data_IF_293934300059
#
_entry.id   IF_293934300059
#
_cell.length_a   1.000
_cell.length_b   1.000
_cell.length_c   1.000
_cell.angle_alpha   90.00
_cell.angle_beta   90.00
_cell.angle_gamma   90.00
#
_symmetry.space_group_name_H-M   'P 1'
#
loop_
_entity.id
_entity.type
_entity.pdbx_description
1 polymer ?
#
# COMPACT_ATOMS: atom_id res chain seq x y z
N UNK A 1 -3.72 15.87 -20.05
CA UNK A 1 -4.25 18.02 -19.44
C UNK A 1 -4.49 18.35 -17.99
N UNK A 2 -3.59 17.03 -17.30
CA UNK A 2 -3.74 17.76 -15.94
C UNK A 2 -2.63 18.56 -15.13
N UNK A 3 -1.81 18.87 -16.06
CA UNK A 3 -0.40 19.67 -15.29
C UNK A 3 -0.29 21.13 -15.68
N UNK A 4 -1.37 21.52 -16.86
CA UNK A 4 -1.03 22.89 -17.17
C UNK A 4 -1.89 24.02 -16.02
N UNK A 5 -3.18 23.55 -15.58
CA UNK A 5 -3.20 24.46 -14.03
C UNK A 5 -1.97 24.51 -13.21
N UNK A 6 -1.37 23.69 -12.21
CA UNK A 6 -0.36 23.70 -11.52
C UNK A 6 1.02 24.41 -12.18
N UNK A 7 0.97 24.30 -13.60
CA UNK A 7 2.47 24.82 -13.84
C UNK A 7 1.98 26.24 -14.15
N UNK A 8 0.95 26.88 -13.89
CA UNK A 8 0.24 27.88 -14.42
C UNK A 8 0.47 28.53 -13.44
N UNK A 9 -0.36 27.91 -12.21
CA UNK A 9 -0.49 28.82 -11.10
C UNK A 9 1.37 28.61 -10.43
N UNK A 10 2.03 27.69 -10.49
CA UNK A 10 3.26 28.05 -10.15
C UNK A 10 4.28 28.85 -11.11
N UNK A 11 3.52 29.43 -12.27
CA UNK A 11 4.60 30.21 -13.11
C UNK A 11 3.86 31.69 -12.47
N UNK A 12 2.77 31.54 -12.47
CA UNK A 12 1.74 33.23 -11.72
C UNK A 12 2.00 33.52 -10.60
N UNK A 13 2.54 32.38 -9.55
CA UNK A 13 3.00 32.56 -8.26
C UNK A 13 4.58 33.24 -8.57
N UNK A 14 5.18 32.40 -9.45
CA UNK A 14 6.81 32.97 -9.44
C UNK A 14 6.60 34.29 -9.95
N UNK A 15 6.14 34.55 -11.28
CA UNK A 15 6.09 36.18 -11.63
C UNK A 15 5.81 37.06 -10.63
N UNK A 16 4.67 36.75 -9.94
CA UNK A 16 4.02 37.64 -9.05
C UNK A 16 5.22 38.31 -7.76
N UNK A 17 5.78 37.03 -7.58
CA UNK A 17 6.63 37.37 -6.24
C UNK A 17 8.18 37.17 -6.74
N UNK A 18 8.59 37.78 -7.64
CA UNK A 18 10.22 37.78 -8.50
C UNK A 18 10.43 39.30 -8.00
N UNK A 19 9.31 39.80 -7.77
CA UNK A 19 10.36 41.59 -7.20
C UNK A 19 10.35 42.14 -5.69
N UNK A 20 9.95 40.74 -4.75
CA UNK A 20 10.84 40.88 -3.89
C UNK A 20 11.51 40.08 -3.13
N UNK A 21 12.30 39.86 -2.75
CA UNK A 21 13.74 38.59 -2.16
C UNK A 21 13.00 37.87 -0.81
N UNK A 22 11.87 38.52 -0.25
CA UNK A 22 11.61 37.82 0.89
C UNK A 22 10.00 36.62 0.63
N UNK A 23 9.99 36.44 -0.66
CA UNK A 23 8.72 35.47 -1.19
C UNK A 23 9.08 33.99 -1.68
N UNK A 24 9.82 33.16 -1.08
CA UNK A 24 9.68 31.72 -0.99
C UNK A 24 9.24 31.41 -0.16
N UNK A 25 8.90 31.88 1.16
CA UNK A 25 8.05 31.20 2.19
C UNK A 25 6.39 31.44 1.41
N UNK A 26 6.20 33.05 1.22
CA UNK A 26 4.62 32.59 0.74
C UNK A 26 4.13 31.97 -0.45
N UNK A 27 5.21 31.42 -1.54
CA UNK A 27 5.02 30.42 -2.43
C UNK A 27 4.46 29.46 -1.77
N UNK A 28 5.83 28.75 -1.22
CA UNK A 28 5.73 27.15 -0.46
C UNK A 28 3.96 27.23 0.31
N UNK A 29 3.47 28.38 0.66
CA UNK A 29 2.08 28.39 1.54
C UNK A 29 1.34 28.21 0.73
N UNK A 30 0.87 29.26 -0.50
CA UNK A 30 0.10 28.63 -1.55
C UNK A 30 0.03 27.43 -2.14
N UNK A 31 1.83 27.08 -2.28
CA UNK A 31 1.53 25.37 -2.43
C UNK A 31 1.10 24.52 -1.79
N UNK A 32 1.58 24.25 -0.46
CA UNK A 32 0.84 23.16 0.72
C UNK A 32 -0.65 23.71 0.58
N UNK A 33 -1.01 24.99 0.52
CA UNK A 33 -3.03 24.61 0.64
C UNK A 33 -3.12 24.43 -0.85
N UNK A 34 -2.58 24.44 -2.11
CA UNK A 34 -3.51 23.94 -2.97
C UNK A 34 -3.33 22.37 -3.08
N UNK A 35 -1.99 21.63 -2.43
CA UNK A 35 -1.79 20.22 -2.29
C UNK A 35 -2.47 20.05 -0.96
N UNK A 36 -2.95 20.30 -0.34
CA UNK A 36 -3.75 19.71 0.98
C UNK A 36 -5.30 19.81 0.36
N UNK A 37 -5.99 21.00 -0.40
CA UNK A 37 -7.13 20.84 -1.00
C UNK A 37 -7.16 19.97 -2.12
N UNK A 38 -6.32 19.66 -2.97
CA UNK A 38 -6.41 18.33 -4.43
C UNK A 38 -6.43 16.97 -3.77
N UNK A 39 -6.97 16.05 -4.72
CA UNK A 39 -7.08 14.92 -5.00
C UNK A 39 -6.06 13.86 -4.49
N UNK A 40 -5.50 12.66 -3.39
CA UNK A 40 -4.47 12.17 -3.43
C UNK A 40 -3.64 11.60 -4.79
N UNK A 41 -4.49 11.45 -5.90
CA UNK A 41 -4.23 10.98 -7.31
C UNK A 41 -3.72 12.06 -8.33
N UNK A 42 -4.07 13.31 -7.76
CA UNK A 42 -3.61 14.45 -8.50
C UNK A 42 -2.23 14.94 -7.52
N UNK A 43 -2.15 14.92 -6.41
CA UNK A 43 -0.90 15.02 -5.39
C UNK A 43 0.54 14.47 -5.96
N UNK A 44 -0.03 13.06 -6.09
CA UNK A 44 0.89 12.00 -6.91
C UNK A 44 1.59 12.12 -7.87
N UNK A 45 0.76 12.63 -9.02
CA UNK A 45 1.47 13.21 -9.85
C UNK A 45 2.46 15.15 -9.77
N UNK A 46 1.80 15.81 -9.08
CA UNK A 46 2.67 16.83 -9.05
C UNK A 46 3.83 16.98 -8.01
N UNK A 47 3.84 15.95 -7.39
CA UNK A 47 5.38 15.41 -6.84
C UNK A 47 6.31 15.93 -8.49
N UNK A 48 6.47 15.61 -9.44
CA UNK A 48 7.10 15.62 -10.66
C UNK A 48 7.17 16.80 -11.14
N UNK A 49 6.45 18.01 -10.38
CA UNK A 49 5.99 19.40 -10.86
C UNK A 49 7.31 20.41 -10.62
N UNK A 50 7.83 20.61 -9.24
CA UNK A 50 8.83 21.04 -9.05
C UNK A 50 9.29 20.63 -7.62
N UNK A 51 10.77 21.36 -6.41
CA UNK A 51 11.15 20.90 -5.70
C UNK A 51 9.93 21.36 -4.30
N UNK A 52 9.29 22.57 -4.87
CA UNK A 52 8.18 22.90 -3.53
C UNK A 52 7.16 21.91 -3.88
N UNK A 53 7.10 21.48 -5.17
CA UNK A 53 5.93 20.32 -5.34
C UNK A 53 6.04 19.12 -4.30
N UNK A 54 6.98 18.83 -4.59
CA UNK A 54 7.57 17.75 -3.53
C UNK A 54 7.77 17.46 -2.20
N UNK A 55 8.51 18.44 -2.16
CA UNK A 55 8.56 19.18 -0.70
C UNK A 55 7.33 19.05 -0.28
N UNK A 56 6.13 19.23 -0.21
CA UNK A 56 4.75 19.74 0.40
C UNK A 56 3.80 18.61 -0.21
N UNK A 57 4.19 17.59 -1.43
CA UNK A 57 3.59 16.48 -1.14
C UNK A 57 4.09 15.28 -0.39
N UNK A 58 5.14 15.47 -0.02
CA UNK A 58 6.15 15.08 0.72
C UNK A 58 5.53 15.06 2.17
N UNK A 59 5.68 16.10 2.50
CA UNK A 59 4.63 16.59 3.68
C UNK A 59 3.23 16.18 4.22
N UNK A 60 2.79 16.24 2.96
CA UNK A 60 1.55 15.82 3.19
C UNK A 60 1.28 14.33 3.57
N UNK A 61 2.10 13.55 2.46
CA UNK A 61 2.09 11.90 2.34
C UNK A 61 2.18 11.53 4.03
N UNK A 62 3.39 12.34 4.53
CA UNK A 62 3.50 11.82 5.83
C UNK A 62 2.82 12.25 6.81
N UNK A 63 2.07 12.69 6.77
CA UNK A 63 0.97 12.66 8.01
C UNK A 63 0.03 11.19 8.16
N UNK A 64 -0.32 10.67 7.08
CA UNK A 64 -0.52 9.12 6.64
C UNK A 64 0.09 7.83 7.73
N UNK A 65 -0.19 8.04 8.69
CA UNK A 65 0.70 6.92 9.64
C UNK A 65 -0.40 5.76 9.90
N UNK A 66 -1.91 5.84 9.56
CA UNK A 66 -2.51 4.39 9.74
C UNK A 66 -3.14 4.65 7.97
N UNK A 67 -3.09 3.38 7.53
CA UNK A 67 -3.70 2.54 6.39
C UNK A 67 -4.53 1.58 6.40
N UNK A 68 -5.75 1.85 5.67
CA UNK A 68 -6.41 0.33 5.92
C UNK A 68 -6.89 -0.03 4.48
N UNK A 69 -6.77 -0.99 4.00
CA UNK A 69 -6.71 -1.38 2.42
C UNK A 69 -7.91 -2.65 2.55
N UNK A 70 -8.79 -2.38 2.11
CA UNK A 70 -10.03 -3.62 1.44
C UNK A 70 -10.39 -4.04 0.62
N UNK A 71 -10.80 -4.74 0.15
CA UNK A 71 -11.20 -5.87 -1.35
C UNK A 71 -12.63 -5.45 -1.19
N UNK A 72 -13.07 -4.54 -1.90
CA UNK A 72 -14.55 -4.65 -2.19
C UNK A 72 -15.23 -5.29 -3.18
N UNK A 73 -16.17 -6.32 -3.28
CA UNK A 73 -16.87 -6.79 -4.48
C UNK A 73 -18.25 -5.74 -5.33
N UNK A 74 -17.91 -5.28 -6.55
CA UNK A 74 -18.51 -4.48 -7.10
C UNK A 74 -17.84 -3.11 -7.29
N UNK A 75 -16.91 -2.79 -6.56
CA UNK A 75 -16.35 -1.46 -6.60
C UNK A 75 -16.38 -0.59 -7.97
N UNK A 76 -16.41 -1.77 -8.92
CA UNK A 76 -16.28 -1.05 -10.32
C UNK A 76 -17.33 -0.22 -10.64
N UNK A 77 -18.55 -1.32 -10.12
CA UNK A 77 -20.20 -0.70 -10.58
C UNK A 77 -20.36 0.04 -9.56
N UNK A 78 -20.24 0.54 -8.47
CA UNK A 78 -20.32 1.91 -7.90
C UNK A 78 -19.20 3.06 -8.13
N UNK A 79 -17.81 3.13 -8.79
CA UNK A 79 -17.36 4.14 -9.80
C UNK A 79 -18.48 4.08 -10.93
N UNK A 80 -18.68 3.23 -11.81
CA UNK A 80 -19.58 4.25 -12.55
C UNK A 80 -21.30 4.37 -12.69
N UNK A 81 -21.47 4.23 -11.44
CA UNK A 81 -22.84 4.80 -10.76
C UNK A 81 -22.30 6.24 -9.95
N UNK A 82 -20.94 6.20 -9.55
CA UNK A 82 -20.85 7.82 -8.71
C UNK A 82 -21.19 9.02 -9.89
N UNK A 83 -21.65 9.92 -9.28
CA UNK A 83 -21.68 11.23 -10.14
C UNK A 83 -20.31 11.73 -10.25
N UNK A 84 -20.39 13.04 -10.97
CA UNK A 84 -19.26 13.99 -10.65
C UNK A 84 -19.26 14.67 -9.54
N UNK A 85 -20.24 14.33 -8.71
CA UNK A 85 -19.99 15.22 -6.97
C UNK A 85 -19.51 13.91 -5.80
N UNK A 86 -18.99 13.03 -6.74
CA UNK A 86 -18.46 12.18 -5.30
C UNK A 86 -17.74 12.25 -4.05
N UNK A 87 -18.30 12.76 -2.85
CA UNK A 87 -17.47 12.48 -1.78
C UNK A 87 -16.01 12.00 -1.77
N UNK A 88 -15.75 10.90 -2.65
CA UNK A 88 -14.47 9.62 -2.81
C UNK A 88 -13.88 10.03 -3.74
N UNK A 89 -12.38 10.10 -3.96
CA UNK A 89 -11.63 10.32 -4.74
C UNK A 89 -11.53 8.77 -5.00
N UNK A 90 -11.89 8.61 -6.91
CA UNK A 90 -11.80 7.80 -7.73
C UNK A 90 -10.46 7.96 -8.19
N UNK A 91 -9.65 6.96 -8.85
CA UNK A 91 -8.84 6.97 -9.93
C UNK A 91 -9.47 7.01 -10.99
N UNK A 92 -9.04 7.93 -12.01
CA UNK A 92 -9.25 8.28 -13.08
C UNK A 92 -9.80 7.18 -14.05
N UNK A 93 -8.70 6.14 -14.13
CA UNK A 93 -9.43 5.16 -15.46
C UNK A 93 -9.35 3.61 -14.60
N UNK A 94 -8.71 3.86 -12.80
CA UNK A 94 -8.70 2.41 -12.29
C UNK A 94 -10.12 2.31 -11.44
N UNK A 95 -10.15 1.05 -11.35
CA UNK A 95 -11.48 0.62 -9.92
C UNK A 95 -10.48 0.62 -8.65
N UNK A 96 -10.54 1.98 -8.20
CA UNK A 96 -9.71 2.01 -6.82
C UNK A 96 -10.09 3.24 -6.76
N UNK A 97 -10.19 3.49 -5.37
CA UNK A 97 -10.90 4.61 -4.30
C UNK A 97 -10.14 4.88 -3.41
N UNK A 98 -9.28 6.27 -3.09
CA UNK A 98 -9.19 6.81 -1.65
C UNK A 98 -10.20 7.58 -0.74
N UNK A 99 -10.15 7.41 0.42
CA UNK A 99 -10.97 8.25 1.25
C UNK A 99 -9.88 8.89 2.70
N UNK A 100 -9.68 9.61 3.06
CA UNK A 100 -9.01 10.32 3.91
C UNK A 100 -10.64 10.24 4.93
N UNK A 101 -10.11 9.52 6.02
CA UNK A 101 -11.04 9.47 7.17
C UNK A 101 -10.74 10.21 8.27
N UNK A 102 -9.14 10.21 8.42
CA UNK A 102 -8.88 11.15 10.00
C UNK A 102 -7.44 11.40 8.64
N UNK A 103 -7.07 13.00 9.78
CA UNK A 103 -6.03 13.68 9.38
C UNK A 103 -4.41 12.79 9.28
N UNK A 104 -4.42 11.66 9.74
CA UNK A 104 -3.43 10.07 9.26
C UNK A 104 -3.91 9.05 9.19
N UNK A 105 -5.20 9.30 9.06
CA UNK A 105 -6.10 7.99 8.12
C UNK A 105 -6.13 7.79 7.05
N UNK A 106 -6.11 7.03 6.11
CA UNK A 106 -6.05 7.13 4.87
C UNK A 106 -6.65 5.34 4.56
N UNK A 107 -7.84 5.41 3.81
CA UNK A 107 -8.92 4.04 3.33
C UNK A 107 -8.07 3.83 2.11
N UNK A 108 -8.17 3.04 1.66
CA UNK A 108 -8.01 2.57 0.27
C UNK A 108 -8.81 1.07 -0.05
N UNK A 109 -9.40 0.95 -1.20
CA UNK A 109 -10.49 0.28 -1.57
C UNK A 109 -10.04 0.05 -3.09
N UNK A 110 -10.29 -1.57 -3.49
CA UNK A 110 -9.78 -1.94 -4.82
C UNK A 110 -10.84 -3.13 -5.25
N UNK A 111 -11.53 -3.29 -5.95
CA UNK A 111 -12.11 -3.99 -6.54
C UNK A 111 -11.60 -5.45 -6.45
N UNK A 112 -12.32 -6.30 -6.08
CA UNK A 112 -12.29 -7.91 -6.01
C UNK A 112 -11.32 -8.47 -7.34
N UNK A 113 -12.25 -7.45 -8.24
CA UNK A 113 -11.70 -8.48 -9.83
C UNK A 113 -9.92 -7.23 -10.30
N UNK A 114 -9.06 -7.98 -9.20
CA UNK A 114 -7.91 -7.22 -9.49
C UNK A 114 -7.28 -7.69 -10.88
N UNK A 115 -7.28 -6.37 -11.86
CA UNK A 115 -6.55 -6.26 -12.81
C UNK A 115 -5.00 -5.80 -12.66
N UNK A 116 -3.81 -6.65 -13.29
CA UNK A 116 -2.64 -6.28 -13.73
C UNK A 116 -2.47 -4.66 -13.49
N UNK A 117 -3.27 -3.79 -13.92
CA UNK A 117 -2.87 -2.43 -13.69
C UNK A 117 -3.86 -1.57 -13.06
N UNK A 118 -4.93 -2.58 -11.75
CA UNK A 118 -5.27 -1.87 -10.83
C UNK A 118 -4.07 -2.59 -9.72
N UNK A 119 -3.81 -3.29 -9.35
CA UNK A 119 -2.25 -4.26 -8.88
C UNK A 119 -1.08 -3.08 -8.29
N UNK A 120 -0.81 -2.71 -10.41
CA UNK A 120 0.16 -1.92 -9.93
C UNK A 120 0.15 -0.35 -9.55
N UNK A 121 -1.09 0.37 -9.58
CA UNK A 121 -1.07 1.30 -9.10
C UNK A 121 -1.52 1.23 -7.24
N UNK A 122 -1.95 -0.05 -7.12
CA UNK A 122 -1.74 0.01 -6.02
C UNK A 122 -0.86 -0.06 -5.31
N UNK A 123 0.06 -1.22 -5.65
CA UNK A 123 1.46 -1.09 -5.43
C UNK A 123 2.39 0.13 -5.54
N UNK A 124 2.16 1.27 -6.78
CA UNK A 124 2.92 2.49 -6.54
C UNK A 124 2.34 3.52 -5.75
N UNK A 125 0.71 3.07 -5.12
CA UNK A 125 0.65 4.52 -3.62
C UNK A 125 1.31 3.85 -2.90
N UNK A 126 1.46 2.65 -2.18
CA UNK A 126 1.45 1.47 -1.21
C UNK A 126 3.23 2.13 -1.38
N UNK A 127 4.10 2.24 -2.17
CA UNK A 127 5.51 2.50 -2.44
C UNK A 127 5.91 3.56 -1.86
N UNK A 128 5.00 5.06 -2.34
CA UNK A 128 5.31 5.90 -1.49
C UNK A 128 4.68 6.28 -0.34
N UNK A 129 4.05 5.57 0.50
CA UNK A 129 3.22 5.89 1.63
C UNK A 129 4.17 4.80 2.99
N UNK A 130 4.94 3.55 2.47
CA UNK A 130 5.04 2.75 2.92
C UNK A 130 6.38 3.36 4.40
N UNK A 131 7.12 4.14 4.34
CA UNK A 131 8.01 5.04 4.67
C UNK A 131 7.71 5.42 6.35
N UNK A 132 6.08 5.84 6.13
CA UNK A 132 5.68 6.42 7.92
C UNK A 132 4.56 5.42 8.33
N UNK A 133 4.01 4.42 7.28
CA UNK A 133 2.96 3.88 7.89
C UNK A 133 3.20 2.73 8.94
N UNK A 134 2.77 3.62 10.34
CA UNK A 134 2.92 2.94 11.82
C UNK A 134 2.02 1.89 11.75
N UNK A 135 0.32 2.17 10.87
CA UNK A 135 -0.43 1.08 11.59
C UNK A 135 -1.27 0.47 10.16
N UNK A 136 -1.33 -0.96 9.77
CA UNK A 136 -1.33 -1.07 8.66
C UNK A 136 -2.91 -2.18 8.80
N UNK A 137 -3.86 -1.67 7.72
CA UNK A 137 -4.82 -3.03 8.12
C UNK A 137 -5.05 -3.72 6.82
N UNK A 138 -5.09 -4.86 6.31
CA UNK A 138 -4.81 -5.42 4.71
C UNK A 138 -5.83 -6.23 5.16
N UNK A 139 -6.56 -6.35 3.47
CA UNK A 139 -6.79 -8.05 3.25
C UNK A 139 -5.70 -8.82 2.52
N UNK A 140 -6.74 -9.98 3.16
CA UNK A 140 -5.16 -11.18 2.66
C UNK A 140 -4.83 -11.43 1.60
N UNK A 141 -5.70 -11.06 0.81
CA UNK A 141 -5.29 -10.96 -0.62
C UNK A 141 -4.15 -10.14 -1.08
N UNK A 142 -4.18 -8.43 -0.79
CA UNK A 142 -3.61 -7.54 -0.66
C UNK A 142 -2.18 -7.41 -0.34
N UNK A 143 -2.31 -8.16 0.96
CA UNK A 143 -0.53 -8.74 1.90
C UNK A 143 -0.06 -9.85 0.87
N UNK A 144 -0.99 -11.00 0.22
CA UNK A 144 -0.11 -12.12 -0.51
C UNK A 144 0.59 -10.96 -1.81
N UNK A 145 -0.07 -9.70 -2.21
CA UNK A 145 0.19 -9.02 -3.36
C UNK A 145 2.00 -8.24 -3.40
N UNK A 146 1.76 -8.02 -1.54
CA UNK A 146 2.83 -7.17 -1.16
C UNK A 146 3.88 -8.19 -1.14
N UNK A 147 3.71 -9.09 -0.48
CA UNK A 147 4.63 -10.22 -0.38
C UNK A 147 5.12 -11.14 -1.61
N UNK A 148 4.58 -11.11 -2.46
CA UNK A 148 4.74 -11.49 -4.17
C UNK A 148 5.40 -10.64 -4.44
N UNK A 149 5.57 -9.10 -4.53
CA UNK A 149 6.15 -8.18 -5.22
C UNK A 149 7.60 -7.86 -4.60
N UNK A 150 7.95 -7.81 -3.36
CA UNK A 150 9.24 -8.53 -2.23
C UNK A 150 9.60 -9.12 -2.90
N UNK A 151 9.18 -10.69 -3.20
CA UNK A 151 9.67 -11.57 -3.98
C UNK A 151 10.25 -11.57 -5.16
N UNK A 152 9.40 -10.82 -5.60
CA UNK A 152 10.21 -10.54 -7.56
C UNK A 152 11.01 -9.51 -7.39
N UNK A 153 11.12 -8.92 -6.53
CA UNK A 153 12.39 -7.45 -6.71
C UNK A 153 13.15 -8.23 -6.27
N UNK A 154 13.13 -9.12 -5.13
CA UNK A 154 14.60 -10.13 -5.06
C UNK A 154 15.31 -10.71 -6.05
N UNK A 155 14.20 -11.74 -6.43
CA UNK A 155 14.73 -12.46 -7.68
C UNK A 155 15.18 -11.22 -8.89
N UNK A 156 14.68 -10.30 -9.10
CA UNK A 156 15.20 -9.39 -10.11
C UNK A 156 16.42 -8.95 -9.93
N UNK A 157 16.90 -8.70 -8.27
CA UNK A 157 17.96 -7.95 -7.66
C UNK A 157 19.22 -9.70 -8.42
N UNK A 158 18.83 -10.41 -7.99
CA UNK A 158 19.92 -11.64 -7.99
C UNK A 158 19.67 -11.87 -9.40
N UNK A 159 19.19 -11.80 -10.13
CA UNK A 159 19.76 -11.79 -11.84
C UNK A 159 20.61 -10.69 -12.18
N UNK A 160 20.00 -9.36 -11.82
CA UNK A 160 21.09 -8.36 -12.51
C UNK A 160 22.82 -8.93 -11.48
N UNK A 161 22.31 -9.26 -10.45
CA UNK A 161 23.65 -9.62 -9.67
C UNK A 161 24.61 -10.47 -10.47
N UNK A 162 23.80 -11.78 -10.78
CA UNK A 162 23.85 -13.13 -11.70
C UNK A 162 24.96 -12.63 -12.92
N UNK A 163 24.20 -11.43 -13.70
CA UNK A 163 24.29 -11.15 -14.81
C UNK A 163 25.64 -10.09 -14.89
N UNK A 164 25.78 -9.34 -13.05
CA UNK A 164 27.02 -8.35 -13.28
C UNK A 164 28.15 -9.59 -13.33
N UNK A 165 28.06 -10.43 -12.36
CA UNK A 165 28.90 -11.19 -12.47
C UNK A 165 29.77 -12.53 -13.51
N UNK A 166 28.85 -12.99 -14.56
CA UNK A 166 29.06 -13.43 -15.96
C UNK A 166 29.46 -12.14 -16.68
N UNK A 167 29.17 -11.08 -16.74
CA UNK A 167 30.21 -10.04 -17.25
C UNK A 167 31.10 -9.48 -16.96
N UNK A 168 31.69 -9.47 -15.47
CA UNK A 168 32.71 -9.19 -14.86
C UNK A 168 34.06 -10.16 -15.28
N UNK A 169 33.21 -11.75 -15.30
CA UNK A 169 34.30 -12.29 -15.80
C UNK A 169 34.62 -12.57 -17.42
N UNK A 170 33.80 -11.76 -18.63
CA UNK A 170 34.19 -11.42 -19.57
C UNK A 170 34.84 -10.42 -20.27
N UNK A 171 34.85 -9.25 -19.34
CA UNK A 171 35.12 -8.15 -19.67
C UNK A 171 36.86 -8.36 -18.59
N UNK A 172 37.60 -8.79 -18.32
CA UNK A 172 38.90 -8.81 -18.50
C UNK A 172 39.82 -7.87 -19.27
N UNK A 173 39.38 -8.12 -20.81
CA UNK A 173 40.27 -8.13 -21.72
C UNK A 173 39.63 -6.74 -22.66
N UNK A 174 39.17 -6.16 -22.14
CA UNK A 174 38.93 -4.47 -22.84
C UNK A 174 39.11 -3.15 -22.11
N UNK A 175 40.00 -2.57 -22.01
CA UNK A 175 40.08 -1.07 -21.50
C UNK A 175 39.65 -0.12 -22.54
N UNK A 176 38.85 0.49 -23.03
CA UNK A 176 38.50 2.01 -22.82
C UNK A 176 36.87 2.10 -23.10
N UNK A 177 36.07 3.09 -22.26
CA UNK A 177 35.49 4.09 -23.12
C UNK A 177 34.03 3.76 -23.38
N UNK A 178 33.21 4.02 -22.44
CA UNK A 178 32.02 4.59 -22.69
C UNK A 178 31.23 6.00 -21.22
N UNK A 179 31.61 7.06 -21.53
CA UNK A 179 31.17 8.00 -20.45
C UNK A 179 29.01 8.12 -21.25
N UNK A 180 28.44 7.49 -20.87
CA UNK A 180 27.06 7.72 -20.99
C UNK A 180 26.20 7.28 -19.49
N UNK A 181 25.82 8.28 -19.36
CA UNK A 181 23.83 8.90 -18.84
C UNK A 181 24.13 8.02 -17.66
N UNK A 182 23.62 8.95 -16.58
CA UNK A 182 23.06 8.83 -15.07
C UNK A 182 22.43 8.04 -14.97
N UNK A 183 21.33 6.87 -14.86
CA UNK A 183 20.62 6.51 -14.22
C UNK A 183 20.89 5.68 -13.07
N UNK A 184 20.63 6.49 -11.92
CA UNK A 184 21.11 5.56 -10.85
C UNK A 184 20.90 4.45 -10.85
N UNK A 185 21.17 3.40 -10.95
CA UNK A 185 20.82 2.06 -10.25
C UNK A 185 21.12 2.10 -8.72
N UNK A 186 20.79 2.18 -7.72
CA UNK A 186 21.02 2.14 -6.27
C UNK A 186 21.87 0.67 -6.14
N UNK A 187 22.93 1.06 -5.18
CA UNK A 187 24.17 -0.28 -5.44
C UNK A 187 23.69 -1.20 -4.92
N UNK A 188 24.28 -2.37 -5.26
CA UNK A 188 24.13 -3.86 -5.37
C UNK A 188 23.82 -4.33 -4.02
N UNK A 189 22.70 -3.86 -3.12
CA UNK A 189 22.58 -4.23 -1.84
C UNK A 189 20.89 -4.89 -1.58
N UNK A 190 20.64 -5.90 -1.09
CA UNK A 190 19.27 -5.91 -0.53
C UNK A 190 18.76 -5.24 0.27
N UNK A 191 17.49 -4.66 0.18
CA UNK A 191 17.08 -3.77 0.81
C UNK A 191 17.64 -3.79 2.00
N UNK A 192 17.90 -2.60 2.16
CA UNK A 192 18.75 -2.14 3.62
C UNK A 192 17.24 -1.99 4.97
N UNK A 193 16.22 -1.77 4.38
CA UNK A 193 14.84 -1.77 5.62
C UNK A 193 14.05 -2.78 4.73
N UNK A 194 13.33 -2.89 5.49
CA UNK A 194 11.97 -3.97 4.91
C UNK A 194 11.07 -3.05 4.13
N UNK A 195 10.00 -3.37 3.23
CA UNK A 195 8.91 -2.53 3.15
C UNK A 195 8.59 -1.88 3.90
N UNK A 196 7.97 -2.06 4.85
CA UNK A 196 7.22 -0.74 5.89
C UNK A 196 8.36 -0.97 7.38
N UNK A 197 9.22 0.39 7.22
CA UNK A 197 10.19 0.04 8.40
C UNK A 197 9.67 0.24 9.49
N UNK A 198 8.75 1.53 9.71
CA UNK A 198 8.33 1.74 10.49
C UNK A 198 7.08 1.55 11.35
N UNK A 199 6.29 0.34 10.72
CA UNK A 199 5.44 -0.77 11.20
C UNK A 199 5.28 -1.11 12.18
N UNK A 200 4.47 -0.74 13.13
CA UNK A 200 4.38 -1.14 14.77
C UNK A 200 2.94 -1.86 14.92
N UNK A 201 2.28 -1.93 14.37
CA UNK A 201 1.12 -2.80 14.03
C UNK A 201 0.13 -3.39 12.61
N UNK A 202 0.27 -4.36 12.49
CA UNK A 202 -0.03 -4.89 11.45
C UNK A 202 -1.87 -5.77 11.47
N UNK A 203 -2.62 -5.42 11.21
CA UNK A 203 -3.81 -6.33 10.97
C UNK A 203 -4.57 -6.72 9.63
N UNK A 204 -4.48 -8.21 9.63
CA UNK A 204 -4.79 -8.63 8.65
C UNK A 204 -6.11 -9.90 8.40
N UNK A 205 -6.90 -8.86 7.51
CA UNK A 205 -8.48 -9.72 7.91
C UNK A 205 -8.52 -10.68 6.27
N UNK A 206 -8.87 -11.67 6.79
CA UNK A 206 -9.00 -12.76 6.01
C UNK A 206 -10.59 -13.45 5.63
N UNK A 207 -11.27 -13.33 4.85
CA UNK A 207 -12.60 -14.06 4.58
C UNK A 207 -12.06 -15.42 4.52
N UNK A 208 -13.20 -16.61 4.67
CA UNK A 208 -13.44 -17.95 4.86
C UNK A 208 -12.82 -18.92 3.05
N UNK A 209 -13.23 -17.58 2.57
CA UNK A 209 -13.04 -18.09 0.98
C UNK A 209 -11.31 -17.35 0.22
N UNK A 210 -10.51 -16.77 0.97
CA UNK A 210 -9.72 -16.17 1.06
C UNK A 210 -8.76 -16.47 1.49
N UNK A 211 -8.89 -17.73 2.34
CA UNK A 211 -7.38 -18.57 3.53
C UNK A 211 -6.30 -18.61 2.59
N UNK A 212 -6.57 -19.20 1.73
CA UNK A 212 -5.40 -19.70 0.97
C UNK A 212 -4.44 -18.50 0.47
N UNK A 213 -4.94 -17.74 0.09
CA UNK A 213 -3.90 -16.36 0.66
C UNK A 213 -2.63 -16.53 1.42
N UNK A 214 -3.30 -16.53 2.42
CA UNK A 214 -2.20 -16.76 3.64
C UNK A 214 -1.29 -18.21 3.99
N UNK A 215 -2.09 -19.30 3.26
CA UNK A 215 -0.84 -20.49 3.01
C UNK A 215 0.06 -20.16 1.87
N UNK A 216 -0.30 -19.21 1.35
CA UNK A 216 1.11 -19.17 0.33
C UNK A 216 1.93 -18.21 0.26
N UNK A 217 2.02 -17.49 1.48
CA UNK A 217 3.00 -16.53 1.90
C UNK A 217 4.15 -17.10 2.18
N UNK A 218 3.91 -18.47 2.97
CA UNK A 218 5.31 -19.25 2.97
C UNK A 218 6.17 -19.79 1.63
N UNK A 219 4.95 -20.15 0.51
CA UNK A 219 5.61 -20.61 -0.37
C UNK A 219 6.49 -19.37 -1.46
N UNK A 220 6.38 -17.84 -1.00
CA UNK A 220 7.19 -16.82 -1.94
C UNK A 220 8.56 -16.97 -1.27
N UNK A 221 8.68 -17.84 0.04
CA UNK A 221 10.40 -17.43 0.41
C UNK A 221 10.44 -16.00 1.32
N UNK A 222 9.47 -15.18 1.27
CA UNK A 222 10.09 -14.35 1.69
C UNK A 222 9.75 -14.40 3.44
N UNK A 223 11.03 -13.61 3.90
CA UNK A 223 11.19 -13.59 5.59
C UNK A 223 9.64 -12.14 5.97
N UNK A 224 9.87 -12.09 7.02
CA UNK A 224 8.95 -10.95 7.84
C UNK A 224 9.63 -10.05 7.86
N UNK A 225 10.90 -10.38 8.06
CA UNK A 225 11.86 -9.13 7.97
C UNK A 225 12.47 -7.80 6.94
N UNK A 226 11.56 -8.66 5.79
CA UNK A 226 11.74 -7.68 4.61
C UNK A 226 10.16 -6.92 4.49
N UNK A 227 9.47 -7.54 5.21
CA UNK A 227 8.36 -6.56 5.37
C UNK A 227 8.08 -5.98 6.50
N UNK A 228 8.74 -6.07 7.77
CA UNK A 228 8.82 -4.96 8.57
C UNK A 228 9.76 -5.67 9.82
N UNK A 229 10.42 -4.67 10.90
CA UNK A 229 11.28 -4.94 12.32
C UNK A 229 10.36 -5.79 12.71
N UNK A 230 10.49 -7.07 12.96
CA UNK A 230 9.76 -7.62 14.73
C UNK A 230 9.79 -7.35 15.69
N UNK A 231 11.05 -6.66 15.76
CA UNK A 231 11.25 -6.29 17.35
C UNK A 231 10.39 -4.93 17.35
N UNK A 232 10.42 -4.46 16.46
CA UNK A 232 8.92 -2.85 16.31
C UNK A 232 7.81 -3.11 16.77
N UNK A 233 7.37 -4.37 16.47
CA UNK A 233 5.99 -4.60 16.36
C UNK A 233 5.65 -5.12 17.70
N UNK A 234 4.48 -3.92 17.73
CA UNK A 234 3.14 -3.88 19.51
C UNK A 234 2.37 -4.87 18.64
N UNK A 235 1.75 -4.87 17.83
CA UNK A 235 0.59 -6.07 17.24
C UNK A 235 0.38 -6.63 15.80
N UNK A 236 0.34 -8.00 16.07
CA UNK A 236 -0.02 -8.25 15.19
C UNK A 236 -1.22 -9.28 15.25
N UNK A 237 -2.68 -8.91 14.41
CA UNK A 237 -3.58 -9.52 14.55
C UNK A 237 -3.91 -10.32 13.15
N UNK A 238 -4.19 -11.75 13.34
CA UNK A 238 -5.07 -11.96 12.30
C UNK A 238 -6.46 -12.20 12.46
N UNK A 239 -7.60 -11.46 11.66
CA UNK A 239 -8.84 -11.37 11.57
C UNK A 239 -9.61 -12.55 10.31
N UNK A 240 -10.16 -13.58 11.23
CA UNK A 240 -10.63 -14.50 10.58
C UNK A 240 -12.26 -14.16 10.26
N UNK A 241 -12.69 -13.72 9.08
CA UNK A 241 -13.78 -13.38 8.83
C UNK A 241 -14.65 -14.39 8.19
N UNK A 242 -15.75 -15.42 9.20
CA UNK A 242 -16.41 -16.64 8.76
C UNK A 242 -17.64 -16.31 8.52
N UNK A 243 -18.05 -17.03 7.53
CA UNK A 243 -19.62 -16.30 6.55
C UNK A 243 -20.71 -17.19 7.61
N UNK A 244 -21.56 -16.92 7.23
CA UNK A 244 -22.83 -17.71 8.52
C UNK A 244 -23.24 -19.24 8.30
N UNK A 245 -22.75 -19.99 7.04
CA UNK A 245 -22.71 -21.45 6.73
C UNK A 245 -21.81 -21.83 7.94
N UNK A 246 -20.34 -21.20 8.18
CA UNK A 246 -19.60 -21.84 9.46
C UNK A 246 -19.92 -21.55 10.54
N UNK A 247 -21.28 -20.11 10.77
CA UNK A 247 -20.93 -20.07 11.94
C UNK A 247 -21.77 -20.44 12.90
N UNK A 248 -22.16 -21.90 12.68
CA UNK A 248 -22.95 -22.84 13.07
C UNK A 248 -21.68 -23.73 13.87
N UNK A 249 -22.21 -23.76 15.50
CA UNK A 249 -21.10 -24.57 16.40
C UNK A 249 -20.65 -25.64 16.29
N UNK A 250 -21.08 -26.37 15.55
CA UNK A 250 -20.46 -28.11 14.96
C UNK A 250 -19.82 -27.90 13.96
N UNK A 251 -19.79 -27.10 12.62
CA UNK A 251 -19.27 -26.92 11.71
C UNK A 251 -18.11 -25.96 11.75
N UNK A 252 -18.05 -24.70 12.99
CA UNK A 252 -16.89 -24.05 13.68
C UNK A 252 -16.03 -24.76 14.24
N UNK A 253 -16.30 -25.72 14.57
CA UNK A 253 -14.92 -26.95 15.42
C UNK A 253 -14.64 -27.70 14.08
N UNK A 254 -14.86 -28.34 13.10
CA UNK A 254 -14.62 -28.91 12.16
C UNK A 254 -13.79 -27.73 11.41
N UNK A 255 -13.83 -26.32 10.93
CA UNK A 255 -13.60 -25.25 10.29
C UNK A 255 -12.07 -25.53 11.13
N UNK A 256 -12.18 -25.01 12.24
CA UNK A 256 -10.80 -24.62 13.75
C UNK A 256 -10.03 -25.94 13.31
N UNK A 257 -9.69 -27.55 13.09
CA UNK A 257 -9.48 -28.56 13.27
C UNK A 257 -8.90 -28.06 11.56
N UNK A 258 -9.43 -28.41 10.80
CA UNK A 258 -9.24 -28.72 9.75
C UNK A 258 -8.35 -27.30 9.22
N UNK A 259 -8.53 -26.04 9.45
CA UNK A 259 -7.95 -24.74 8.90
C UNK A 259 -6.81 -24.26 9.70
N UNK A 260 -6.76 -25.01 11.28
CA UNK A 260 -5.67 -24.95 12.17
C UNK A 260 -4.33 -25.30 11.55
N UNK A 261 -4.76 -26.77 10.80
CA UNK A 261 -3.52 -27.96 11.24
C UNK A 261 -2.65 -27.35 10.09
N UNK A 262 -3.03 -26.71 9.14
CA UNK A 262 -2.38 -25.97 7.73
C UNK A 262 -2.15 -24.75 7.76
N UNK A 263 -3.13 -24.55 7.52
CA UNK A 263 -2.71 -22.80 7.25
C UNK A 263 -2.81 -21.68 7.94
N UNK A 264 -3.33 -22.28 8.88
CA UNK A 264 -2.53 -21.31 10.35
C UNK A 264 -1.84 -21.70 10.79
N UNK A 265 -1.24 -23.00 10.93
CA UNK A 265 -0.07 -23.29 11.12
C UNK A 265 1.24 -22.49 10.12
N UNK A 266 0.66 -22.76 8.62
CA UNK A 266 2.08 -22.29 7.92
C UNK A 266 1.86 -20.51 7.89
N UNK A 267 0.70 -19.88 8.27
CA UNK A 267 0.96 -18.74 8.53
C UNK A 267 1.80 -17.43 10.33
N UNK A 268 1.36 -18.96 10.85
CA UNK A 268 2.12 -18.48 11.96
C UNK A 268 3.71 -18.94 11.80
N UNK A 269 3.89 -19.85 11.37
CA UNK A 269 5.17 -19.68 10.67
C UNK A 269 5.79 -19.13 10.20
N UNK A 270 5.00 -18.46 9.08
CA UNK A 270 5.48 -17.40 8.42
C UNK A 270 5.81 -16.16 8.80
N UNK A 271 4.77 -15.81 9.84
CA UNK A 271 4.68 -14.69 10.87
C UNK A 271 5.70 -14.63 12.05
N UNK A 272 6.65 -16.00 12.08
CA UNK A 272 7.57 -16.14 13.56
C UNK A 272 6.32 -16.00 14.74
N UNK A 273 5.45 -16.45 15.16
CA UNK A 273 4.36 -15.73 16.25
C UNK A 273 5.16 -16.22 17.40
N UNK A 274 5.94 -17.44 17.29
CA UNK A 274 6.58 -18.14 18.45
C UNK A 274 7.67 -17.13 18.80
N UNK A 275 8.46 -15.83 18.25
CA UNK A 275 9.12 -14.56 18.21
C UNK A 275 7.98 -13.49 18.81
N UNK A 276 7.19 -13.14 18.55
CA UNK A 276 6.16 -12.50 18.52
C UNK A 276 5.50 -12.35 20.08
N UNK A 277 5.06 -13.55 20.29
CA UNK A 277 4.34 -14.02 21.76
C UNK A 277 3.78 -13.59 21.74
N UNK A 278 3.15 -12.49 22.71
CA UNK A 278 1.76 -12.19 23.43
C UNK A 278 1.42 -10.96 22.24
N UNK A 279 2.24 -10.69 21.70
CA UNK A 279 2.21 -9.88 20.77
C UNK A 279 1.15 -10.06 19.42
N UNK A 280 1.38 -11.57 18.99
CA UNK A 280 0.51 -11.87 18.07
C UNK A 280 -0.99 -12.42 18.16
N UNK A 281 -2.24 -11.83 17.76
CA UNK A 281 -3.34 -12.09 18.20
C UNK A 281 -3.85 -12.82 16.87
N UNK A 282 -4.78 -14.25 17.27
CA UNK A 282 -5.58 -14.59 16.15
C UNK A 282 -7.45 -14.44 16.67
N UNK A 283 -7.71 -13.64 16.06
CA UNK A 283 -9.25 -13.01 16.63
C UNK A 283 -10.27 -14.28 14.81
N UNK A 284 -11.66 -14.56 15.26
CA UNK A 284 -12.57 -15.02 14.97
C UNK A 284 -13.80 -14.35 15.02
N UNK A 285 -14.47 -13.89 13.84
CA UNK A 285 -15.41 -13.05 13.54
C UNK A 285 -16.30 -13.57 12.95
N UNK A 286 -18.02 -13.30 12.88
CA UNK A 286 -19.05 -13.44 11.94
C UNK A 286 -19.13 -12.30 11.30
N UNK A 287 -19.33 -12.69 9.73
CA UNK A 287 -19.96 -11.88 9.07
C UNK A 287 -21.90 -11.42 9.35
N UNK A 288 -21.84 -10.99 10.73
CA UNK A 288 -23.64 -10.70 10.36
C UNK A 288 -24.16 -9.48 9.51
N UNK A 289 -24.47 -9.21 8.44
CA UNK A 289 -25.00 -8.81 7.47
C UNK A 289 -26.13 -8.23 8.24
N UNK A 290 -25.17 -6.85 9.27
CA UNK A 290 -26.61 -5.56 8.73
C UNK A 290 -27.66 -5.65 8.02
N UNK A 291 -28.49 -5.91 8.24
CA UNK A 291 -29.54 -5.66 7.50
C UNK A 291 -30.24 -4.50 8.78
N UNK A 292 -29.88 -3.48 7.68
CA UNK A 292 -30.48 -1.89 7.96
C UNK A 292 -31.34 -2.46 7.47
N UNK A 293 -33.09 -2.51 7.93
CA UNK A 293 -34.10 -2.32 7.53
C UNK A 293 -34.09 -0.79 7.70
N UNK A 294 -34.40 -0.39 6.55
CA UNK A 294 -34.84 1.30 6.47
C UNK A 294 -35.82 1.30 6.25
N UNK A 295 -36.69 0.97 7.74
CA UNK A 295 -37.87 1.59 7.70
C UNK A 295 -37.98 3.08 7.31
N UNK A 296 -38.96 3.45 6.29
CA UNK A 296 -39.46 4.46 5.64
C UNK A 296 -40.41 4.83 6.78
N UNK A 297 -39.97 6.14 7.51
CA UNK A 297 -41.24 6.32 8.33
C UNK A 297 -40.88 8.18 8.37
N UNK A 298 -41.80 8.59 7.57
CA UNK A 298 -42.07 9.83 8.18
C UNK A 298 -40.70 11.21 7.79
N UNK A 299 -40.94 12.22 7.51
CA UNK A 299 -42.46 12.80 6.72
C UNK A 299 -41.61 13.41 5.64
#
# INVERSE_FOLDING_TARGET
MALTLPLHVAASVQRCCSNQACTSKFTDEIIKLVINKASLFDVFKWRQISKGFQRAVEERLDTYTMIDIKVYSGLRHLRNKASAESEYDWHPSLALMIVELEPNHLGIAVDSELKASNVTALLRLLFSLRLKTEQLFIDSPIIELVVAQINKEQINMLIEMVSHSRNTTRCRNTMHNQKLQLTTCHPIYFPETPFFPNLKKLSITSKTSQMQHLSRLLSYAVTVDLLYYVEQMDLLCLKILMGNAWARPTRFRLFRHLTRFNILFRFRQWTEADVLGERYFQQFGTTRRRVRSLSSHLV
#
